data_IF_654155266844
#
_entry.id   IF_654155266844
#
_cell.length_a   1.000
_cell.length_b   1.000
_cell.length_c   1.000
_cell.angle_alpha   90.00
_cell.angle_beta   90.00
_cell.angle_gamma   90.00
#
_symmetry.space_group_name_H-M   'P 1'
#
loop_
_entity.id
_entity.type
_entity.pdbx_description
1 polymer ?
#
# COMPACT_ATOMS: atom_id res chain seq x y z
N UNK A 1 75.72 53.88 24.79
CA UNK A 1 75.47 52.29 26.03
C UNK A 1 74.41 51.70 25.37
N UNK A 2 74.94 50.21 25.28
CA UNK A 2 74.06 48.54 24.97
C UNK A 2 73.96 48.43 23.73
N UNK A 3 74.79 47.69 23.58
CA UNK A 3 75.35 46.11 23.32
C UNK A 3 74.22 45.37 22.56
N UNK A 4 74.27 44.88 21.55
CA UNK A 4 74.19 43.05 21.54
C UNK A 4 72.45 42.97 21.30
N UNK A 5 72.21 42.15 19.87
CA UNK A 5 72.70 40.51 19.78
C UNK A 5 72.33 40.29 18.30
N UNK A 6 73.28 39.17 17.69
CA UNK A 6 73.23 38.66 16.65
C UNK A 6 72.15 37.50 17.19
N UNK A 7 71.26 36.75 16.36
CA UNK A 7 70.63 35.53 15.87
C UNK A 7 70.28 35.30 14.88
N UNK A 8 71.50 35.11 13.36
CA UNK A 8 71.04 33.53 13.73
C UNK A 8 70.00 33.16 12.87
N UNK A 9 70.18 32.59 11.68
CA UNK A 9 68.93 31.83 10.63
C UNK A 9 68.75 30.47 11.03
N UNK A 10 67.65 30.46 11.47
CA UNK A 10 66.78 28.93 12.24
C UNK A 10 66.33 29.03 10.43
N UNK A 11 67.13 28.34 10.01
CA UNK A 11 66.63 27.53 8.45
C UNK A 11 65.26 26.36 8.69
N UNK A 12 64.09 26.50 9.16
CA UNK A 12 63.50 25.08 9.20
C UNK A 12 63.31 24.43 7.71
N UNK A 13 64.26 23.50 8.44
CA UNK A 13 64.09 22.34 7.49
C UNK A 13 62.62 21.36 7.44
N UNK A 14 61.84 22.24 6.72
CA UNK A 14 60.61 21.32 6.37
C UNK A 14 60.66 19.87 6.02
N UNK A 15 60.66 19.18 7.14
CA UNK A 15 61.14 17.73 6.84
C UNK A 15 59.60 17.36 5.78
N UNK A 16 59.60 17.09 4.72
CA UNK A 16 58.73 17.12 3.50
C UNK A 16 58.44 15.50 4.49
N UNK A 17 57.27 15.17 4.81
CA UNK A 17 57.08 14.14 4.91
C UNK A 17 56.71 13.37 3.25
N UNK A 18 57.44 12.21 2.87
CA UNK A 18 57.08 11.49 2.12
C UNK A 18 55.39 11.21 1.73
N UNK A 19 54.51 11.86 1.63
CA UNK A 19 53.24 10.90 1.27
C UNK A 19 53.44 9.72 0.34
N UNK A 20 53.70 8.75 1.46
CA UNK A 20 53.39 7.45 0.77
C UNK A 20 52.73 7.22 -0.35
N UNK A 21 53.37 6.92 -1.70
CA UNK A 21 53.19 6.66 -2.52
C UNK A 21 51.87 6.33 -2.64
N UNK A 22 50.75 7.47 -3.11
CA UNK A 22 49.56 7.07 -3.57
C UNK A 22 49.59 5.70 -4.21
N UNK A 23 48.85 5.12 -3.06
CA UNK A 23 48.43 3.03 -3.82
C UNK A 23 47.87 3.49 -5.11
N UNK A 24 47.81 3.86 -6.23
CA UNK A 24 47.94 3.57 -7.32
C UNK A 24 47.62 2.03 -7.71
N UNK A 25 47.58 1.29 -6.76
CA UNK A 25 47.66 -0.18 -6.84
C UNK A 25 46.02 -0.93 -6.41
N UNK A 26 45.40 0.11 -6.25
CA UNK A 26 43.66 -0.45 -5.86
C UNK A 26 42.45 0.11 -7.03
N UNK A 27 42.82 -0.10 -7.89
CA UNK A 27 42.11 0.19 -9.44
C UNK A 27 42.08 -0.90 -10.18
N UNK A 28 40.86 -1.80 -8.94
CA UNK A 28 41.46 -3.76 -9.42
C UNK A 28 40.22 -4.08 -9.86
N UNK A 29 40.70 -5.05 -11.03
CA UNK A 29 39.11 -5.33 -11.71
C UNK A 29 38.47 -5.99 -10.68
N UNK A 30 38.86 -6.52 -9.87
CA UNK A 30 37.70 -6.88 -8.65
C UNK A 30 37.09 -5.95 -8.13
N UNK A 31 37.46 -4.95 -7.96
CA UNK A 31 36.79 -3.59 -7.59
C UNK A 31 35.28 -3.68 -8.15
N UNK A 32 35.32 -3.43 -9.95
CA UNK A 32 34.65 -3.15 -10.98
C UNK A 32 33.59 -4.08 -11.02
N UNK A 33 34.32 -5.30 -10.74
CA UNK A 33 33.06 -6.54 -10.51
C UNK A 33 32.35 -6.54 -9.69
N UNK A 34 33.01 -6.07 -8.07
CA UNK A 34 32.23 -6.58 -7.04
C UNK A 34 31.15 -4.80 -7.15
N UNK A 35 31.41 -3.97 -8.14
CA UNK A 35 30.62 -3.00 -8.14
C UNK A 35 29.55 -3.14 -8.92
N UNK A 36 29.53 -3.55 -10.23
CA UNK A 36 28.69 -4.13 -10.59
C UNK A 36 28.06 -5.27 -10.70
N UNK A 37 28.50 -5.93 -9.73
CA UNK A 37 27.54 -7.11 -9.12
C UNK A 37 26.56 -6.30 -8.08
N UNK A 38 26.88 -5.63 -7.33
CA UNK A 38 26.00 -5.42 -5.80
C UNK A 38 25.12 -4.07 -6.60
N UNK A 39 25.72 -3.39 -7.91
CA UNK A 39 24.51 -2.41 -8.61
C UNK A 39 23.45 -3.74 -8.87
N UNK A 40 24.24 -4.86 -10.10
CA UNK A 40 23.22 -5.41 -10.77
C UNK A 40 22.20 -6.20 -9.41
N UNK A 41 22.54 -6.74 -8.36
CA UNK A 41 21.57 -7.37 -7.02
C UNK A 41 20.77 -5.85 -7.13
N UNK A 42 21.18 -4.88 -6.82
CA UNK A 42 20.35 -3.72 -6.57
C UNK A 42 18.93 -2.95 -7.11
N UNK A 43 19.60 -3.21 -8.71
CA UNK A 43 18.17 -2.64 -9.25
C UNK A 43 17.56 -3.93 -9.51
N UNK A 44 17.71 -5.24 -9.34
CA UNK A 44 16.49 -6.16 -9.57
C UNK A 44 15.64 -6.05 -8.40
N UNK A 45 16.72 -6.32 -7.04
CA UNK A 45 15.50 -5.81 -5.77
C UNK A 45 14.72 -4.49 -6.17
N UNK A 46 14.83 -3.59 -6.63
CA UNK A 46 14.10 -2.32 -6.54
C UNK A 46 12.74 -2.63 -7.58
N UNK A 47 13.65 -3.32 -8.74
CA UNK A 47 12.25 -3.62 -9.98
C UNK A 47 11.44 -4.15 -9.13
N UNK A 48 11.51 -5.82 -8.73
CA UNK A 48 10.92 -6.41 -8.43
C UNK A 48 10.38 -5.77 -6.59
N UNK A 49 10.94 -5.00 -6.27
CA UNK A 49 9.85 -4.37 -4.96
C UNK A 49 8.87 -3.12 -5.98
N UNK A 50 9.38 -2.76 -6.48
CA UNK A 50 8.47 -1.55 -7.63
C UNK A 50 7.27 -2.12 -7.92
N UNK A 51 7.70 -3.47 -9.08
CA UNK A 51 6.29 -4.02 -9.43
C UNK A 51 5.43 -5.00 -8.53
N UNK A 52 5.76 -5.29 -7.13
CA UNK A 52 4.81 -5.20 -6.17
C UNK A 52 4.12 -4.61 -5.77
N UNK A 53 4.67 -3.29 -5.36
CA UNK A 53 4.05 -2.54 -4.88
C UNK A 53 2.81 -1.97 -6.17
N UNK A 54 3.19 -1.48 -7.36
CA UNK A 54 2.28 -1.02 -8.07
C UNK A 54 0.96 -2.50 -8.01
N UNK A 55 1.33 -3.78 -8.01
CA UNK A 55 0.21 -4.46 -8.04
C UNK A 55 -1.20 -3.99 -6.64
N UNK A 56 -0.28 -4.22 -5.60
CA UNK A 56 -0.83 -4.16 -4.59
C UNK A 56 -1.45 -2.64 -4.35
N UNK A 57 -1.21 -1.67 -4.49
CA UNK A 57 -1.79 -0.43 -5.30
C UNK A 57 -3.40 -0.59 -5.93
N UNK A 58 -3.04 -0.91 -7.03
CA UNK A 58 -4.33 -1.40 -7.66
C UNK A 58 -5.31 -2.09 -7.24
N UNK A 59 -5.06 -3.51 -6.38
CA UNK A 59 -5.54 -4.35 -5.75
C UNK A 59 -6.53 -3.40 -4.77
N UNK A 60 -5.78 -2.45 -3.88
CA UNK A 60 -6.50 -1.61 -2.70
C UNK A 60 -7.16 -0.67 -3.29
N UNK A 61 -6.94 -0.33 -4.57
CA UNK A 61 -8.22 1.12 -5.21
C UNK A 61 -9.39 0.42 -5.69
N UNK A 62 -9.04 -1.55 -6.17
CA UNK A 62 -10.35 -2.35 -6.29
C UNK A 62 -11.30 -2.17 -4.96
N UNK A 63 -10.73 -2.42 -4.11
CA UNK A 63 -11.12 -2.42 -2.41
C UNK A 63 -11.64 -1.63 -2.46
N UNK A 64 -11.50 -0.43 -2.52
CA UNK A 64 -11.92 1.03 -1.90
C UNK A 64 -13.08 1.23 -2.74
N UNK A 65 -13.00 0.81 -4.42
CA UNK A 65 -14.35 0.83 -4.41
C UNK A 65 -15.80 -0.31 -4.56
N UNK A 66 -15.04 -1.67 -4.39
CA UNK A 66 -15.89 -2.66 -3.59
C UNK A 66 -16.36 -2.26 -2.64
N UNK A 67 -16.05 -1.27 -1.89
CA UNK A 67 -16.73 -0.84 -0.43
C UNK A 67 -17.59 -0.09 -0.75
N UNK A 68 -17.39 1.18 -1.77
CA UNK A 68 -18.41 1.68 -1.91
C UNK A 68 -19.92 1.40 -2.73
N UNK A 69 -19.51 0.59 -3.47
CA UNK A 69 -20.39 -0.71 -4.27
C UNK A 69 -21.46 -1.52 -2.88
N UNK A 70 -20.85 -1.79 -1.78
CA UNK A 70 -21.18 -2.45 -0.65
C UNK A 70 -22.36 -1.82 0.18
N UNK A 71 -21.44 -0.46 0.00
CA UNK A 71 -22.16 0.96 0.54
C UNK A 71 -23.60 0.94 0.41
N UNK A 72 -23.55 1.52 -1.35
CA UNK A 72 -24.67 1.82 -2.08
C UNK A 72 -25.32 0.82 -1.83
N UNK A 73 -25.48 -0.57 -1.99
CA UNK A 73 -26.15 -1.61 -1.73
C UNK A 73 -26.64 -1.65 -0.62
N UNK A 74 -25.73 -1.74 0.63
CA UNK A 74 -26.87 -1.53 1.84
C UNK A 74 -27.37 -0.37 1.85
N UNK A 75 -27.70 0.90 1.51
CA UNK A 75 -28.57 1.80 1.02
C UNK A 75 -29.96 1.43 0.56
N UNK A 76 -29.65 0.81 -0.50
CA UNK A 76 -31.06 0.18 -1.16
C UNK A 76 -31.19 -0.48 -0.65
N UNK A 77 -31.12 -1.66 0.36
CA UNK A 77 -31.03 -2.41 0.98
C UNK A 77 -32.23 -1.58 2.36
N UNK A 78 -31.35 -0.81 3.13
CA UNK A 78 -32.12 0.20 3.58
C UNK A 78 -33.41 0.90 3.80
N UNK A 79 -33.76 1.51 2.12
CA UNK A 79 -34.58 1.94 1.39
C UNK A 79 -35.86 0.84 0.74
N UNK A 80 -35.40 -0.44 1.05
CA UNK A 80 -36.30 -1.42 0.94
C UNK A 80 -36.92 -2.35 1.91
N UNK A 81 -36.10 -2.16 3.34
CA UNK A 81 -36.50 -2.48 4.33
C UNK A 81 -37.58 -1.52 5.02
N UNK A 82 -37.36 -0.24 4.71
CA UNK A 82 -38.44 1.29 5.38
C UNK A 82 -39.62 0.76 4.90
N UNK A 83 -39.54 0.40 3.34
CA UNK A 83 -40.73 -0.30 2.90
C UNK A 83 -41.56 -1.20 3.13
N UNK A 84 -40.87 -2.03 3.80
CA UNK A 84 -41.31 -3.40 4.21
C UNK A 84 -42.45 -3.62 5.37
N UNK A 85 -43.87 -4.17 5.22
CA UNK A 85 -44.65 -4.44 6.30
C UNK A 85 -44.36 -5.69 7.05
N UNK A 86 -44.41 -5.67 8.50
CA UNK A 86 -44.45 -7.08 9.14
C UNK A 86 -45.04 -8.13 8.11
N UNK A 87 -44.42 -9.45 8.20
CA UNK A 87 -45.03 -10.39 7.45
C UNK A 87 -44.95 -10.81 6.04
N UNK A 88 -44.62 -9.54 5.21
CA UNK A 88 -42.95 -9.30 3.53
C UNK A 88 -42.05 -9.91 3.43
N UNK A 89 -41.55 -10.05 2.26
CA UNK A 89 -40.48 -9.77 2.06
C UNK A 89 -39.87 -9.09 1.21
N UNK A 90 -38.43 -8.27 1.65
CA UNK A 90 -38.26 -7.14 1.48
C UNK A 90 -36.63 -7.29 0.08
N UNK A 91 -36.83 -6.72 -0.50
CA UNK A 91 -35.87 -6.64 -2.03
C UNK A 91 -35.18 -5.62 -2.33
N UNK A 92 -34.19 -5.38 -2.65
CA UNK A 92 -33.22 -4.42 -2.58
C UNK A 92 -33.26 -4.28 -3.78
N UNK A 93 -33.74 -3.08 -4.82
CA UNK A 93 -33.47 -3.06 -6.31
C UNK A 93 -31.87 -2.04 -6.47
N UNK A 94 -30.91 -3.04 -6.74
CA UNK A 94 -29.80 -2.42 -6.81
C UNK A 94 -28.76 -3.02 -8.34
N UNK A 95 -28.44 -1.75 -8.96
CA UNK A 95 -27.71 -2.61 -9.99
C UNK A 95 -26.09 -2.05 -10.42
N UNK A 96 -25.19 -3.02 -10.36
CA UNK A 96 -23.90 -2.69 -9.47
C UNK A 96 -23.11 -2.28 -11.01
N UNK A 97 -22.19 -0.90 -10.87
CA UNK A 97 -21.45 -0.73 -12.13
C UNK A 97 -21.05 -1.68 -12.70
N UNK A 98 -20.42 -1.57 -13.83
CA UNK A 98 -19.92 -2.45 -14.93
C UNK A 98 -19.11 -3.33 -14.66
N UNK A 99 -18.83 -4.81 -14.22
CA UNK A 99 -17.41 -5.97 -14.07
C UNK A 99 -17.64 -5.61 -12.69
N UNK A 100 -18.90 -5.35 -11.66
CA UNK A 100 -19.17 -5.65 -10.33
C UNK A 100 -20.28 -6.39 -9.98
N UNK A 101 -19.91 -7.88 -9.16
CA UNK A 101 -21.17 -8.63 -8.70
C UNK A 101 -20.82 -8.92 -7.74
N UNK A 102 -22.72 -8.34 -7.19
CA UNK A 102 -23.36 -8.39 -5.88
C UNK A 102 -23.79 -9.89 -5.58
N UNK A 103 -23.99 -10.52 -4.48
CA UNK A 103 -24.96 -11.54 -4.19
C UNK A 103 -24.85 -11.35 -2.93
N UNK A 104 -25.67 -12.05 -2.46
CA UNK A 104 -26.45 -11.75 -0.87
C UNK A 104 -27.11 -13.08 -0.21
N UNK A 105 -26.71 -13.16 1.18
CA UNK A 105 -27.09 -14.41 1.37
C UNK A 105 -27.67 -13.70 2.80
N UNK A 106 -29.02 -14.35 3.14
CA UNK A 106 -29.89 -15.26 2.35
C UNK A 106 -30.55 -14.15 1.28
N UNK A 107 -30.76 -14.59 -0.56
CA UNK A 107 -31.05 -13.75 -1.15
C UNK A 107 -32.72 -13.27 -1.42
N UNK A 108 -33.07 -13.70 -0.14
CA UNK A 108 -34.36 -12.60 0.12
C UNK A 108 -35.12 -12.89 1.83
N UNK A 109 -35.45 -12.08 2.18
CA UNK A 109 -35.52 -11.93 3.60
C UNK A 109 -37.02 -11.74 4.03
N UNK A 110 -37.50 -12.49 4.99
CA UNK A 110 -38.64 -11.81 5.73
C UNK A 110 -38.88 -10.81 6.51
N UNK A 111 -39.23 -9.84 5.99
CA UNK A 111 -39.34 -8.35 6.80
C UNK A 111 -39.29 -8.96 8.37
N UNK A 112 -37.98 -8.55 9.42
CA UNK A 112 -38.30 -8.78 10.69
C UNK A 112 -38.70 -8.11 11.62
N UNK A 113 -39.38 -8.18 12.38
CA UNK A 113 -40.03 -7.68 13.64
C UNK A 113 -38.77 -6.76 14.39
N UNK A 114 -39.21 -5.40 15.28
CA UNK A 114 -38.46 -4.63 15.73
C UNK A 114 -37.49 -5.32 16.97
N UNK A 115 -38.27 -6.41 17.19
CA UNK A 115 -37.62 -7.16 18.38
C UNK A 115 -36.34 -8.10 18.19
N UNK A 116 -36.44 -8.59 16.91
CA UNK A 116 -35.63 -9.49 16.07
C UNK A 116 -34.75 -9.18 14.66
N UNK A 117 -33.99 -8.69 14.96
CA UNK A 117 -33.18 -7.69 13.56
C UNK A 117 -32.53 -9.64 12.63
N UNK A 118 -32.64 -9.15 11.56
CA UNK A 118 -32.15 -10.10 10.24
C UNK A 118 -31.30 -9.74 10.09
N UNK A 119 -29.98 -10.58 9.87
CA UNK A 119 -28.71 -10.82 9.35
C UNK A 119 -28.75 -10.81 7.82
N UNK A 120 -27.79 -10.35 7.06
CA UNK A 120 -27.92 -10.50 5.85
C UNK A 120 -26.35 -10.40 5.21
N UNK A 121 -25.77 -11.22 4.78
CA UNK A 121 -24.37 -11.17 4.30
C UNK A 121 -23.74 -10.29 2.81
N UNK A 122 -23.48 -9.43 2.60
CA UNK A 122 -23.10 -9.37 1.27
C UNK A 122 -21.77 -9.26 1.24
N UNK A 123 -21.88 -10.09 -0.14
CA UNK A 123 -20.15 -10.72 -1.15
C UNK A 123 -20.40 -10.02 -2.28
N UNK A 124 -19.36 -8.74 -2.44
CA UNK A 124 -19.18 -8.02 -3.94
C UNK A 124 -17.72 -8.02 -4.52
N UNK A 125 -17.86 -8.88 -5.43
CA UNK A 125 -16.39 -9.14 -6.24
C UNK A 125 -16.35 -8.18 -7.38
N UNK A 126 -14.85 -7.53 -7.16
CA UNK A 126 -14.40 -6.60 -8.55
C UNK A 126 -14.14 -7.34 -9.54
N UNK A 127 -13.75 -6.42 -10.74
CA UNK A 127 -13.93 -7.41 -12.07
C UNK A 127 -12.32 -7.86 -12.06
N UNK A 128 -11.72 -7.68 -11.07
CA UNK A 128 -9.84 -7.95 -11.20
C UNK A 128 -10.15 -9.02 -9.64
N UNK A 129 -11.06 -9.88 -9.10
CA UNK A 129 -11.19 -10.86 -8.46
C UNK A 129 -10.76 -10.62 -7.16
N UNK A 130 -10.63 -9.41 -6.81
CA UNK A 130 -10.73 -9.14 -5.26
C UNK A 130 -12.37 -9.08 -4.52
N UNK A 131 -12.26 -9.60 -3.86
CA UNK A 131 -13.99 -9.89 -3.05
C UNK A 131 -13.81 -9.51 -1.57
N UNK A 132 -14.72 -8.78 -1.66
CA UNK A 132 -15.45 -8.06 -0.06
C UNK A 132 -16.09 -8.84 0.25
N UNK A 133 -16.51 -8.95 1.90
CA UNK A 133 -17.99 -9.07 2.48
C UNK A 133 -17.91 -8.13 3.31
N UNK A 134 -19.41 -7.68 3.83
CA UNK A 134 -20.59 -7.06 5.17
C UNK A 134 -21.24 -7.86 5.44
N UNK A 135 -21.65 -7.83 6.39
CA UNK A 135 -22.89 -8.45 7.12
C UNK A 135 -23.68 -6.92 7.63
N UNK A 136 -24.81 -6.75 7.01
CA UNK A 136 -25.54 -5.56 6.98
C UNK A 136 -27.20 -6.37 8.20
N UNK A 137 -27.30 -5.57 9.06
CA UNK A 137 -28.36 -5.78 9.93
C UNK A 137 -29.64 -5.21 9.34
N UNK A 138 -30.71 -5.99 9.41
CA UNK A 138 -32.22 -5.15 8.80
C UNK A 138 -33.14 -5.17 9.86
N UNK A 139 -33.74 -4.04 9.92
CA UNK A 139 -34.93 -3.89 11.10
C UNK A 139 -35.92 -3.30 10.52
N UNK A 140 -37.52 -3.74 10.49
CA UNK A 140 -38.25 -3.11 10.36
C UNK A 140 -38.61 -1.53 10.99
N UNK A 141 -38.70 -0.38 10.84
CA UNK A 141 -39.08 0.80 11.40
C UNK A 141 -40.12 0.29 12.73
#
# INVERSE_FOLDING_TARGET
MRSSLRHRLAATTARRVPRRGRADAGESLLEIVITVVVIGVTVTALVSGLASVSAAGEAHRQGVRADTVMRNYAEAAKAAARACTVGGTWQPVYSPPSGYTVSRTPASSACPPIATPARVDLTVASPSGVTQTMTIVVRTP
#
